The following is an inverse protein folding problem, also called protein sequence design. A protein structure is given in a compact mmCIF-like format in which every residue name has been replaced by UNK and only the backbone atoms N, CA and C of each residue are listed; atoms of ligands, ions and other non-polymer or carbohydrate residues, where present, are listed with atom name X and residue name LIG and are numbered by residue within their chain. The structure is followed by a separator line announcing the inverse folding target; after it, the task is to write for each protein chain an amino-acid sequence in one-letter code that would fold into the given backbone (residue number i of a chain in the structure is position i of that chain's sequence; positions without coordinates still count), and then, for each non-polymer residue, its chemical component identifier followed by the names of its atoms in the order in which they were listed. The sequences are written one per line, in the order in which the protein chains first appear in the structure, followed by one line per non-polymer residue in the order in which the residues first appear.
data_IF_745092501779
#
_entry.id   IF_745092501779
#
_cell.length_a   1.000
_cell.length_b   1.000
_cell.length_c   1.000
_cell.angle_alpha   90.00
_cell.angle_beta   90.00
_cell.angle_gamma   90.00
#
_symmetry.space_group_name_H-M   'P 1'
#
loop_
_entity.id
_entity.type
_entity.pdbx_description
1 polymer ?
#
# COMPACT_ATOMS: atom_id res chain seq x y z
N UNK A 1 -63.13 -10.22 54.84
CA UNK A 1 -62.06 -11.11 54.62
C UNK A 1 -61.81 -11.27 52.97
N UNK A 2 -60.64 -10.17 52.40
CA UNK A 2 -60.50 -10.58 50.94
C UNK A 2 -59.00 -9.50 50.84
N UNK A 3 -57.48 -10.16 51.21
CA UNK A 3 -56.64 -9.07 51.02
C UNK A 3 -56.03 -9.46 49.50
N UNK A 4 -56.48 -8.83 48.62
CA UNK A 4 -55.41 -8.09 47.52
C UNK A 4 -54.17 -8.26 47.48
N UNK A 5 -53.27 -9.29 47.07
CA UNK A 5 -51.87 -9.05 47.16
C UNK A 5 -51.22 -8.50 45.44
N UNK A 6 -50.98 -6.99 45.59
CA UNK A 6 -50.21 -6.50 44.40
C UNK A 6 -48.57 -7.09 44.01
N UNK A 7 -48.11 -8.22 43.45
CA UNK A 7 -47.21 -8.73 42.98
C UNK A 7 -46.35 -7.66 41.86
N UNK A 8 -45.79 -6.09 42.15
CA UNK A 8 -45.25 -5.63 41.37
C UNK A 8 -43.77 -6.40 40.66
N UNK A 9 -43.87 -6.72 39.83
CA UNK A 9 -42.84 -7.14 38.63
C UNK A 9 -42.10 -6.24 38.47
N UNK A 10 -40.50 -6.23 38.67
CA UNK A 10 -39.67 -5.09 38.58
C UNK A 10 -39.12 -5.79 37.02
N UNK A 11 -39.34 -5.47 36.31
CA UNK A 11 -38.52 -5.47 34.76
C UNK A 11 -37.28 -4.56 34.46
N UNK A 12 -36.70 -5.16 35.18
CA UNK A 12 -34.92 -4.93 34.42
C UNK A 12 -34.85 -5.28 33.20
N UNK A 13 -34.98 -4.13 32.76
CA UNK A 13 -34.50 -4.29 31.05
C UNK A 13 -33.04 -4.10 31.10
N UNK A 14 -31.85 -4.94 31.18
CA UNK A 14 -30.75 -5.07 30.88
C UNK A 14 -30.29 -4.64 29.51
N UNK A 15 -29.80 -3.02 29.80
CA UNK A 15 -29.21 -2.69 28.51
C UNK A 15 -27.99 -3.32 28.05
N UNK A 16 -27.54 -4.20 27.70
CA UNK A 16 -26.51 -4.70 27.12
C UNK A 16 -25.76 -3.99 25.93
N UNK A 17 -25.09 -3.01 26.47
CA UNK A 17 -24.35 -2.63 25.32
C UNK A 17 -23.27 -3.39 24.68
N UNK A 18 -23.57 -3.11 23.48
CA UNK A 18 -22.97 -4.30 22.79
C UNK A 18 -21.90 -3.06 22.58
N UNK A 19 -20.14 -3.59 22.68
CA UNK A 19 -19.28 -2.85 22.57
C UNK A 19 -19.14 -2.88 21.01
N UNK A 20 -19.32 -1.55 19.99
CA UNK A 20 -19.30 -1.58 18.98
C UNK A 20 -17.43 -1.42 18.84
N UNK A 21 -16.94 -2.54 17.96
CA UNK A 21 -15.44 -2.62 17.88
C UNK A 21 -15.02 -1.30 16.85
N UNK A 22 -14.87 -0.51 17.55
CA UNK A 22 -14.33 0.58 16.64
C UNK A 22 -12.98 0.57 15.78
N UNK A 23 -12.77 0.53 14.34
CA UNK A 23 -12.09 0.32 14.08
C UNK A 23 -10.21 1.29 14.19
N UNK A 24 -9.53 1.01 14.20
CA UNK A 24 -8.19 1.88 14.82
C UNK A 24 -7.50 2.31 13.78
N UNK A 25 -7.46 3.77 14.07
CA UNK A 25 -6.81 4.21 12.79
C UNK A 25 -5.22 4.50 13.47
N UNK A 26 -4.27 4.53 12.68
CA UNK A 26 -2.96 5.04 13.46
C UNK A 26 -1.87 6.08 12.20
N UNK A 27 -1.53 7.17 12.86
CA UNK A 27 -0.58 7.89 11.74
C UNK A 27 0.58 7.25 11.23
N UNK A 28 1.44 7.52 10.84
CA UNK A 28 2.18 7.30 9.69
C UNK A 28 3.00 8.51 9.47
N UNK A 29 4.21 8.41 10.07
CA UNK A 29 4.91 7.87 10.74
C UNK A 29 5.09 8.15 12.35
N UNK A 30 4.26 8.96 13.03
CA UNK A 30 4.45 9.00 14.05
C UNK A 30 3.64 8.16 15.04
N UNK A 31 2.85 6.98 14.75
CA UNK A 31 2.71 6.00 15.46
C UNK A 31 2.87 4.38 14.96
N UNK A 32 3.43 4.74 13.60
CA UNK A 32 3.61 3.30 12.87
C UNK A 32 4.53 3.84 12.09
N UNK A 33 5.71 2.89 11.84
CA UNK A 33 7.18 3.34 10.90
C UNK A 33 6.49 3.03 9.93
N UNK A 34 5.19 3.14 9.10
CA UNK A 34 5.04 2.74 7.93
C UNK A 34 5.12 1.78 7.55
N UNK A 35 4.76 0.81 5.82
CA UNK A 35 4.88 -0.29 5.35
C UNK A 35 6.27 -0.83 5.62
N UNK A 36 6.75 -2.24 5.87
CA UNK A 36 8.30 -2.49 5.81
C UNK A 36 8.47 -2.99 4.76
N UNK A 37 8.17 -2.08 3.79
CA UNK A 37 9.03 -2.34 2.54
C UNK A 37 9.74 -0.94 1.40
N UNK A 38 10.47 -1.13 0.32
CA UNK A 38 10.96 0.31 -0.03
C UNK A 38 10.03 0.57 -0.61
N UNK A 39 9.45 -0.34 -1.53
CA UNK A 39 9.14 -0.18 -3.19
C UNK A 39 6.75 -0.74 -3.41
N UNK A 40 6.29 -0.13 -3.91
CA UNK A 40 5.20 -0.60 -4.32
C UNK A 40 5.20 -1.52 -5.62
N UNK A 41 5.64 -2.39 -4.97
CA UNK A 41 5.80 -3.60 -6.36
C UNK A 41 5.86 -5.17 -5.47
N UNK A 42 5.93 -6.47 -5.87
CA UNK A 42 6.02 -7.06 -5.75
C UNK A 42 5.98 -8.55 -6.96
N UNK A 43 6.26 -9.78 -6.74
CA UNK A 43 5.96 -10.66 -7.92
C UNK A 43 4.40 -11.04 -8.08
N UNK A 44 3.26 -10.68 -7.83
CA UNK A 44 2.17 -10.90 -8.03
C UNK A 44 1.59 -9.72 -8.55
N UNK A 45 2.28 -8.47 -8.31
CA UNK A 45 2.35 -6.82 -8.63
C UNK A 45 3.53 -6.27 -8.77
N UNK A 46 2.98 -5.77 -10.29
CA UNK A 46 4.39 -4.90 -10.94
C UNK A 46 3.23 -4.13 -11.98
N UNK A 47 3.52 -2.63 -11.70
CA UNK A 47 2.51 -1.80 -12.20
C UNK A 47 3.30 -1.53 -13.76
N UNK A 48 2.34 -1.92 -14.72
CA UNK A 48 3.00 -1.44 -16.30
C UNK A 48 1.78 -1.29 -16.76
N UNK A 49 2.28 -0.53 -17.82
CA UNK A 49 1.57 -0.28 -19.28
C UNK A 49 2.28 -1.70 -20.68
N UNK A 50 1.99 -1.93 -21.87
CA UNK A 50 2.56 -1.98 -22.92
C UNK A 50 4.17 -1.70 -23.35
N UNK A 51 4.09 -0.92 -22.66
CA UNK A 51 5.19 0.08 -23.19
C UNK A 51 6.37 0.40 -21.46
N UNK A 52 5.78 0.63 -20.78
CA UNK A 52 6.59 1.00 -19.44
C UNK A 52 6.34 0.48 -18.14
N UNK A 53 7.22 0.01 -17.27
CA UNK A 53 7.59 -0.64 -16.11
C UNK A 53 6.98 0.96 -14.77
N UNK A 54 6.43 1.10 -13.90
CA UNK A 54 6.60 1.93 -13.00
C UNK A 54 6.66 1.28 -11.77
N UNK A 55 7.79 2.10 -10.70
CA UNK A 55 8.31 1.78 -9.73
C UNK A 55 8.03 2.71 -8.52
N UNK A 56 7.37 2.75 -7.57
CA UNK A 56 6.72 3.52 -6.71
C UNK A 56 7.38 3.41 -5.58
N UNK A 57 8.41 4.42 -4.91
CA UNK A 57 9.75 4.25 -3.82
C UNK A 57 8.82 4.84 -2.64
N UNK A 58 8.15 4.33 -1.40
CA UNK A 58 7.65 4.79 -0.32
C UNK A 58 8.94 4.94 0.88
N UNK A 59 9.78 4.41 0.73
CA UNK A 59 11.54 4.81 0.93
C UNK A 59 11.99 5.39 0.32
N UNK A 60 13.47 5.85 1.00
CA UNK A 60 14.13 6.52 -0.06
C UNK A 60 14.91 5.55 -0.86
N UNK A 61 15.06 5.72 -2.37
CA UNK A 61 15.75 4.08 -2.90
C UNK A 61 17.22 4.18 -2.61
N UNK A 62 18.40 5.41 -2.05
CA UNK A 62 19.62 4.65 -1.78
C UNK A 62 19.23 4.64 -0.25
N UNK A 63 18.72 4.36 0.05
CA UNK A 63 18.69 3.11 1.40
C UNK A 63 18.51 1.93 1.14
N UNK A 64 17.89 1.47 0.27
CA UNK A 64 17.93 0.29 0.28
C UNK A 64 19.11 -0.67 -0.34
N UNK A 65 19.40 -1.61 0.31
CA UNK A 65 20.65 -2.72 0.34
C UNK A 65 20.57 -3.53 -1.22
N UNK A 66 22.12 -3.06 -1.51
CA UNK A 66 22.31 -3.21 -3.18
C UNK A 66 21.95 -4.59 -3.55
N UNK A 67 21.94 -5.93 -2.59
CA UNK A 67 21.55 -7.00 -2.73
C UNK A 67 19.85 -7.59 -2.37
N UNK A 68 19.24 -6.50 -1.74
CA UNK A 68 17.96 -6.81 -1.47
C UNK A 68 16.82 -7.11 -2.80
N UNK A 69 16.24 -8.08 -2.96
CA UNK A 69 15.44 -8.22 -3.99
C UNK A 69 13.83 -7.80 -3.83
N UNK A 70 13.77 -6.68 -4.44
CA UNK A 70 12.58 -5.80 -4.93
C UNK A 70 11.21 -6.63 -4.41
N UNK A 71 10.82 -7.92 -5.04
CA UNK A 71 10.24 -8.67 -5.37
C UNK A 71 9.84 -9.11 -4.05
N UNK A 72 10.37 -9.45 -3.02
CA UNK A 72 10.21 -9.81 -1.39
C UNK A 72 9.01 -9.20 -0.71
N UNK A 73 9.11 -7.96 -1.28
CA UNK A 73 8.54 -6.83 -0.60
C UNK A 73 8.71 -6.45 0.99
N UNK A 74 8.36 -7.69 1.77
CA UNK A 74 9.31 -7.33 2.97
C UNK A 74 10.29 -7.22 3.30
N UNK A 75 11.22 -6.40 4.24
CA UNK A 75 12.42 -6.57 4.70
C UNK A 75 12.05 -5.95 6.42
N UNK A 76 11.64 -6.96 7.65
CA UNK A 76 11.47 -6.64 8.29
C UNK A 76 12.63 -6.72 9.63
N UNK A 77 13.13 -6.16 10.50
CA UNK A 77 13.08 -4.52 10.51
C UNK A 77 13.80 -3.45 9.87
N UNK A 78 14.98 -3.96 9.27
CA UNK A 78 15.75 -3.04 8.29
C UNK A 78 14.48 -2.29 7.71
N UNK A 79 13.94 -2.19 6.57
CA UNK A 79 13.45 -1.53 5.92
C UNK A 79 12.90 -0.09 6.83
N UNK A 80 12.19 -0.29 8.14
CA UNK A 80 12.05 0.62 9.12
C UNK A 80 12.95 2.16 9.46
N UNK A 81 14.80 1.24 8.84
CA UNK A 81 15.55 2.43 9.10
C UNK A 81 15.34 3.24 7.74
N UNK A 82 14.89 3.00 6.66
CA UNK A 82 15.08 3.66 5.49
C UNK A 82 13.92 4.95 5.78
N UNK A 83 14.65 6.26 5.43
CA UNK A 83 13.47 7.18 5.40
C UNK A 83 12.13 7.47 4.23
N UNK A 84 10.82 7.34 4.94
CA UNK A 84 10.05 7.22 4.44
C UNK A 84 9.51 9.10 3.31
N UNK A 85 9.27 8.45 2.11
CA UNK A 85 9.05 9.58 1.14
C UNK A 85 7.20 9.86 1.40
N UNK A 86 6.47 9.40 2.17
CA UNK A 86 5.15 9.39 2.10
C UNK A 86 4.74 9.82 3.70
N UNK A 87 3.69 9.95 3.66
CA UNK A 87 2.81 10.13 5.54
C UNK A 87 1.55 9.68 5.12
N UNK A 88 0.58 9.48 6.13
CA UNK A 88 -0.80 9.19 5.94
C UNK A 88 -1.10 8.61 7.75
N UNK A 89 -2.07 7.15 6.84
CA UNK A 89 -2.93 6.66 8.26
C UNK A 89 -2.98 4.89 7.65
N UNK A 90 -3.22 4.54 8.38
CA UNK A 90 -3.71 2.86 8.86
C UNK A 90 -4.90 2.69 9.21
N UNK A 91 -5.66 1.88 8.65
CA UNK A 91 -6.98 1.38 9.00
C UNK A 91 -6.83 -0.04 9.28
N UNK A 92 -6.74 -0.48 11.51
CA UNK A 92 -6.86 -1.92 11.42
C UNK A 92 -8.36 -2.26 12.04
N UNK A 93 -8.80 -3.54 11.74
CA UNK A 93 -9.49 -3.93 12.23
C UNK A 93 -9.73 -3.91 14.11
N UNK A 94 -8.97 -4.16 14.32
CA UNK A 94 -9.06 -4.39 16.11
C UNK A 94 -7.87 -3.60 16.47
N UNK A 95 -6.43 -3.54 16.19
CA UNK A 95 -5.21 -2.97 16.63
C UNK A 95 -4.39 -3.18 15.72
N UNK A 96 -3.07 -2.67 15.97
CA UNK A 96 -1.70 -3.08 15.02
C UNK A 96 -1.17 -4.05 15.67
N UNK A 97 -0.17 -4.26 14.84
CA UNK A 97 0.58 -5.64 15.39
C UNK A 97 1.03 -5.52 16.88
N UNK A 98 1.00 -6.49 17.52
CA UNK A 98 0.64 -7.85 17.20
C UNK A 98 -0.55 -8.22 17.11
N UNK A 99 -1.53 -7.56 17.47
CA UNK A 99 -2.67 -8.12 17.43
C UNK A 99 -3.69 -8.12 15.69
N UNK A 100 -3.24 -7.08 14.91
CA UNK A 100 -3.84 -7.64 13.35
C UNK A 100 -2.09 -7.39 12.52
N UNK A 101 -1.72 -8.51 11.96
CA UNK A 101 -0.79 -8.51 11.26
C UNK A 101 -0.58 -7.60 9.83
N UNK A 102 -1.73 -7.05 9.37
CA UNK A 102 -1.87 -6.15 8.39
C UNK A 102 -2.94 -4.93 8.82
N UNK A 103 -3.56 -3.59 7.77
CA UNK A 103 -3.77 -2.64 8.16
C UNK A 103 -5.18 -3.25 7.20
N UNK A 104 -6.58 -3.12 7.30
CA UNK A 104 -7.82 -3.15 6.75
C UNK A 104 -7.48 -2.63 5.24
N UNK A 105 -7.48 -1.33 5.08
CA UNK A 105 -6.92 0.11 4.84
C UNK A 105 -5.94 0.52 4.62
N UNK A 106 -4.97 1.44 3.41
CA UNK A 106 -4.00 2.38 3.95
C UNK A 106 -3.75 3.02 2.91
N UNK A 107 -3.67 4.13 3.61
CA UNK A 107 -4.17 5.86 2.85
C UNK A 107 -2.97 6.59 3.13
N UNK A 108 -1.97 6.68 1.80
CA UNK A 108 -1.07 7.68 2.41
C UNK A 108 -0.89 8.70 1.03
N UNK A 109 -0.19 9.70 1.39
CA UNK A 109 -0.16 11.09 0.27
C UNK A 109 1.93 11.31 0.51
N UNK A 110 2.40 11.89 -0.53
CA UNK A 110 3.75 12.10 -0.44
C UNK A 110 3.77 13.43 0.44
N UNK A 111 5.30 13.38 0.91
CA UNK A 111 6.25 14.79 1.22
C UNK A 111 6.44 15.71 0.07
N UNK A 112 6.18 15.93 -0.67
CA UNK A 112 6.36 16.37 -1.25
C UNK A 112 7.57 16.12 -3.37
N UNK A 113 7.95 14.96 -2.38
CA UNK A 113 8.98 14.24 -3.28
C UNK A 113 9.06 12.56 -3.70
N UNK A 114 8.37 12.22 -4.00
CA UNK A 114 8.25 10.65 -3.78
C UNK A 114 8.98 10.05 -5.24
N UNK A 115 9.93 9.02 -4.58
CA UNK A 115 10.83 8.72 -6.06
C UNK A 115 9.82 7.44 -6.67
N UNK A 116 9.48 8.12 -8.21
CA UNK A 116 9.03 6.88 -8.81
C UNK A 116 10.05 6.94 -10.31
N UNK A 117 10.09 5.55 -10.44
CA UNK A 117 11.00 5.36 -11.35
C UNK A 117 10.48 4.54 -12.69
N UNK A 118 10.46 4.58 -13.97
CA UNK A 118 10.15 4.25 -14.90
C UNK A 118 11.19 3.32 -15.62
N UNK A 119 10.78 2.51 -16.41
CA UNK A 119 11.64 1.14 -17.00
C UNK A 119 10.75 0.46 -18.25
N UNK A 120 11.54 0.29 -19.64
CA UNK A 120 10.67 -0.21 -20.48
C UNK A 120 9.92 -1.85 -19.73
N UNK A 121 8.95 -2.07 -20.25
CA UNK A 121 8.09 -3.13 -20.28
C UNK A 121 9.23 -4.35 -20.74
N UNK A 122 9.52 -4.82 -21.95
CA UNK A 122 10.75 -5.70 -22.63
C UNK A 122 11.75 -5.58 -21.72
N UNK A 123 12.02 -4.53 -21.07
CA UNK A 123 13.40 -4.80 -20.27
C UNK A 123 13.30 -5.10 -18.68
N UNK A 124 12.60 -4.52 -18.45
CA UNK A 124 11.80 -5.02 -16.59
C UNK A 124 11.20 -6.52 -16.76
N UNK A 125 10.60 -7.61 -18.30
CA UNK A 125 10.07 -8.39 -18.29
C UNK A 125 11.78 -9.41 -18.15
N UNK A 126 12.85 -8.74 -18.79
CA UNK A 126 14.30 -9.59 -19.06
C UNK A 126 15.08 -9.76 -17.50
N UNK A 127 14.51 -8.47 -17.00
CA UNK A 127 15.15 -8.43 -14.74
C UNK A 127 14.55 -8.93 -14.84
N UNK A 128 12.88 -9.79 -14.70
CA UNK A 128 12.27 -10.49 -14.02
C UNK A 128 12.55 -11.79 -14.39
N UNK A 129 13.46 -12.09 -15.25
CA UNK A 129 13.20 -13.45 -15.49
C UNK A 129 14.03 -14.46 -14.88
N UNK A 130 15.21 -13.98 -14.15
CA UNK A 130 15.57 -14.78 -12.89
C UNK A 130 14.99 -14.38 -11.14
N UNK A 131 13.32 -13.73 -11.40
CA UNK A 131 13.02 -13.93 -10.33
C UNK A 131 13.49 -13.11 -8.98
N UNK A 132 14.72 -12.34 -9.87
CA UNK A 132 15.51 -11.48 -8.69
C UNK A 132 15.23 -9.79 -9.14
N UNK A 133 14.79 -8.93 -8.47
CA UNK A 133 15.17 -7.48 -8.75
C UNK A 133 15.93 -6.84 -7.83
N UNK A 134 16.95 -5.99 -8.31
CA UNK A 134 17.74 -5.29 -7.49
C UNK A 134 17.58 -3.73 -7.99
N UNK A 135 18.09 -2.69 -6.74
CA UNK A 135 18.05 -1.62 -7.13
C UNK A 135 19.56 -1.17 -7.80
N UNK A 136 20.61 -1.81 -7.59
CA UNK A 136 21.70 -1.38 -8.72
C UNK A 136 21.57 -1.96 -10.14
N UNK A 137 20.49 -3.22 -10.39
CA UNK A 137 20.23 -4.14 -11.75
C UNK A 137 19.24 -2.96 -12.55
N UNK A 138 18.13 -2.27 -11.89
CA UNK A 138 17.78 -1.40 -12.29
C UNK A 138 18.39 -0.22 -12.56
N UNK A 139 18.84 0.27 -11.72
CA UNK A 139 19.79 1.61 -12.13
C UNK A 139 20.99 1.56 -13.25
N UNK A 140 21.17 -0.15 -13.90
CA UNK A 140 22.05 -0.26 -15.10
C UNK A 140 20.97 -0.43 -16.34
N UNK A 141 19.64 -0.27 -16.35
CA UNK A 141 19.02 -0.16 -17.02
C UNK A 141 18.98 0.62 -18.34
N UNK A 142 19.07 0.30 -19.57
CA UNK A 142 19.13 1.24 -20.24
C UNK A 142 18.30 2.86 -20.71
N UNK A 143 16.73 2.05 -20.47
CA UNK A 143 15.46 2.59 -20.59
C UNK A 143 15.03 3.21 -19.04
N UNK A 144 15.79 3.37 -18.19
CA UNK A 144 15.43 3.75 -16.88
C UNK A 144 15.51 5.33 -16.89
N UNK A 145 14.25 5.83 -16.63
CA UNK A 145 13.96 7.33 -15.93
C UNK A 145 13.22 7.27 -14.68
N UNK A 146 14.49 8.18 -14.14
CA UNK A 146 14.05 8.27 -12.72
C UNK A 146 13.22 9.89 -12.34
N UNK A 147 11.85 9.39 -12.15
CA UNK A 147 10.98 10.36 -11.59
C UNK A 147 11.01 10.90 -10.10
N UNK A 148 11.00 11.98 -9.68
CA UNK A 148 10.00 12.62 -8.62
C UNK A 148 8.58 13.12 -8.20
N UNK A 149 7.81 12.68 -7.68
CA UNK A 149 6.58 13.18 -7.64
C UNK A 149 6.15 13.99 -6.82
N UNK A 150 5.42 15.46 -7.33
CA UNK A 150 5.44 16.69 -6.44
C UNK A 150 3.66 16.28 -5.79
N UNK A 151 3.34 15.65 -6.26
CA UNK A 151 1.93 15.07 -6.23
C UNK A 151 1.92 13.40 -5.93
N UNK A 152 1.40 12.85 -5.06
CA UNK A 152 1.31 11.79 -4.91
C UNK A 152 -0.03 11.02 -3.55
N UNK A 153 -0.86 10.26 -3.89
CA UNK A 153 -1.83 9.59 -3.27
C UNK A 153 -1.40 8.16 -3.56
N UNK A 154 -2.13 7.53 -2.63
CA UNK A 154 -2.11 5.83 -2.36
C UNK A 154 -3.02 5.21 -1.23
N UNK A 155 -4.08 4.44 -2.12
CA UNK A 155 -5.01 4.12 -1.40
C UNK A 155 -5.18 2.49 -1.38
N UNK A 156 -4.81 1.62 -1.01
CA UNK A 156 -4.70 0.37 -0.59
C UNK A 156 -5.94 -0.35 0.43
N UNK A 157 -6.50 -1.12 -0.18
CA UNK A 157 -7.23 -2.04 0.76
C UNK A 157 -6.74 -4.06 0.72
N UNK A 158 -5.64 -3.98 1.52
CA UNK A 158 -5.02 -5.51 1.05
C UNK A 158 -6.27 -6.65 1.51
N UNK A 159 -6.19 -7.39 0.22
CA UNK A 159 -7.19 -8.27 -0.28
C UNK A 159 -7.26 -9.26 1.00
N UNK A 160 -6.24 -9.87 1.65
CA UNK A 160 -6.37 -10.92 2.83
C UNK A 160 -6.87 -10.58 4.44
N UNK A 161 -7.25 -9.54 4.59
CA UNK A 161 -7.67 -8.73 5.91
C UNK A 161 -9.72 -8.06 5.53
N UNK A 162 -9.88 -8.53 4.19
CA UNK A 162 -11.05 -7.74 4.17
C UNK A 162 -12.50 -8.48 4.62
N UNK A 163 -13.80 -8.08 4.98
CA UNK A 163 -15.15 -8.60 5.25
C UNK A 163 -15.18 -9.13 4.17
N UNK A 164 -14.83 -8.83 2.86
CA UNK A 164 -15.73 -9.48 2.02
C UNK A 164 -14.72 -10.74 0.76
N UNK A 165 -13.54 -11.28 1.63
CA UNK A 165 -13.05 -12.28 1.78
C UNK A 165 -11.66 -12.60 0.98
N UNK A 166 -10.98 -13.46 1.34
CA UNK A 166 -9.81 -13.34 0.65
C UNK A 166 -9.29 -12.83 -0.82
N UNK A 167 -8.81 -12.37 -1.17
CA UNK A 167 -7.98 -11.93 -2.81
C UNK A 167 -9.11 -10.56 -3.19
N UNK A 168 -10.08 -9.98 -2.62
CA UNK A 168 -10.79 -8.59 -2.79
C UNK A 168 -10.02 -8.00 -2.75
N UNK A 169 -8.93 -7.51 -3.01
CA UNK A 169 -7.95 -6.30 -3.02
C UNK A 169 -8.30 -5.19 -3.84
N UNK A 170 -7.84 -3.78 -3.16
CA UNK A 170 -7.99 -2.58 -4.09
C UNK A 170 -6.24 -1.72 -4.20
N UNK A 171 -6.23 -1.30 -5.03
CA UNK A 171 -4.73 -0.40 -5.32
C UNK A 171 -5.24 0.94 -6.07
N UNK A 172 -5.72 1.87 -5.43
CA UNK A 172 -4.90 2.87 -6.17
C UNK A 172 -3.80 4.10 -6.07
N UNK A 173 -3.37 4.13 -7.18
CA UNK A 173 -2.19 5.23 -7.05
C UNK A 173 -2.68 6.61 -8.04
N UNK A 174 -1.89 7.98 -8.04
CA UNK A 174 -2.06 8.94 -8.35
C UNK A 174 -0.70 9.49 -8.44
N UNK A 175 -0.04 9.83 -8.73
CA UNK A 175 0.87 10.35 -8.86
C UNK A 175 1.10 11.17 -10.21
N UNK A 176 1.92 12.77 -10.09
CA UNK A 176 2.62 13.41 -10.95
C UNK A 176 3.72 14.18 -10.71
N UNK A 177 4.96 14.65 -11.70
CA UNK A 177 6.14 15.10 -11.23
C UNK A 177 6.73 15.24 -12.38
N UNK A 178 8.17 15.45 -12.07
CA UNK A 178 9.30 15.60 -13.23
C UNK A 178 10.20 14.23 -13.48
N UNK A 179 10.70 14.19 -14.38
CA UNK A 179 11.74 13.15 -14.97
C UNK A 179 12.92 13.64 -14.35
N UNK A 180 13.87 13.26 -14.46
CA UNK A 180 15.66 13.68 -14.36
C UNK A 180 16.20 14.47 -15.50
N UNK A 181 15.66 14.29 -16.75
CA UNK A 181 15.64 14.43 -17.74
C UNK A 181 15.13 16.40 -18.61
N UNK A 182 14.03 16.36 -17.48
CA UNK A 182 13.00 17.62 -17.46
C UNK A 182 11.35 17.66 -17.74
N UNK A 183 11.45 16.58 -18.41
CA UNK A 183 10.00 15.89 -18.93
C UNK A 183 9.28 15.85 -17.47
N UNK A 184 7.91 15.87 -17.87
CA UNK A 184 6.94 15.61 -16.65
C UNK A 184 6.39 14.48 -17.06
N UNK A 185 5.61 13.80 -15.97
CA UNK A 185 5.45 12.46 -15.93
C UNK A 185 3.51 12.84 -15.03
N UNK A 186 2.73 11.78 -15.35
CA UNK A 186 1.89 11.57 -14.76
C UNK A 186 1.46 9.63 -14.61
N UNK A 187 1.50 9.39 -13.74
CA UNK A 187 0.81 7.89 -13.23
C UNK A 187 -0.28 7.65 -12.89
N UNK A 188 -1.38 6.57 -13.03
CA UNK A 188 -2.13 6.48 -12.04
C UNK A 188 -2.41 4.32 -12.62
N UNK A 189 -2.29 4.11 -11.24
CA UNK A 189 -3.21 3.16 -10.79
C UNK A 189 -4.55 3.16 -10.34
N UNK A 190 -5.65 1.76 -10.70
CA UNK A 190 -6.76 1.29 -10.19
C UNK A 190 -6.77 -0.07 -10.29
N UNK A 191 -6.31 -0.85 -9.69
CA UNK A 191 -6.18 -2.34 -9.91
C UNK A 191 -7.56 -3.04 -8.28
N UNK A 192 -8.13 -3.49 -8.69
CA UNK A 192 -9.29 -4.54 -8.01
C UNK A 192 -9.23 -6.01 -8.24
N UNK A 193 -8.78 -6.51 -7.21
CA UNK A 193 -8.54 -8.39 -7.45
C UNK A 193 -10.23 -8.66 -6.51
N UNK A 194 -10.52 -9.74 -7.27
CA UNK A 194 -11.68 -10.29 -6.61
C UNK A 194 -11.03 -12.28 -6.75
N UNK A 195 -11.19 -13.09 -5.53
CA UNK A 195 -10.73 -14.29 -5.46
C UNK A 195 -9.07 -14.70 -6.03
N UNK A 196 -8.57 -13.52 -5.33
CA UNK A 196 -6.45 -13.42 -5.65
C UNK A 196 -6.72 -13.41 -7.29
N UNK A 197 -7.84 -12.79 -8.35
CA UNK A 197 -7.36 -12.27 -9.64
C UNK A 197 -7.56 -11.19 -10.00
N UNK A 198 -6.47 -10.03 -10.07
CA UNK A 198 -7.52 -8.77 -11.01
C UNK A 198 -7.99 -8.76 -12.02
N UNK A 199 -9.55 -8.27 -11.36
CA UNK A 199 -10.81 -8.21 -12.53
C UNK A 199 -10.64 -6.83 -13.07
N UNK A 200 -10.01 -6.00 -12.13
CA UNK A 200 -10.01 -4.12 -13.25
C UNK A 200 -8.80 -4.18 -12.84
N UNK A 201 -7.88 -3.75 -14.07
CA UNK A 201 -6.85 -2.83 -13.75
C UNK A 201 -6.55 -2.14 -15.14
N UNK A 202 -6.24 -0.98 -14.72
CA UNK A 202 -6.34 0.36 -15.31
C UNK A 202 -5.04 0.82 -14.87
N UNK A 203 -4.00 1.15 -15.99
CA UNK A 203 -2.84 1.61 -15.63
C UNK A 203 -2.68 2.62 -16.75
N UNK A 204 -2.11 3.86 -16.37
CA UNK A 204 -1.48 5.25 -16.85
C UNK A 204 0.05 5.59 -16.75
N UNK A 205 0.24 5.52 -17.77
CA UNK A 205 1.78 6.28 -17.63
C UNK A 205 1.76 7.04 -18.88
N UNK A 206 2.27 8.11 -18.16
CA UNK A 206 2.18 9.71 -19.94
C UNK A 206 3.33 10.25 -19.20
N UNK A 207 4.54 10.99 -20.28
CA UNK A 207 5.23 11.47 -20.14
C UNK A 207 4.98 13.11 -21.31
N UNK A 208 5.56 13.98 -20.69
CA UNK A 208 5.33 15.12 -21.55
C UNK A 208 6.27 16.47 -21.35
#
# INVERSE_FOLDING_TARGET
MFTQRFSIALLMTAFLAAAAHAQVRVTVPEEDPGPPFYASLERAFIPHTDEWAAITFLRQPGCVPDDFNLLDLFDVPAAFGCPLTVQGHLIYKNAPPPVDDAPIQVNLHGLGAVPIWFVSWPEMQAALADDVLTVPELLSLPSLRIGSASFFKETQHPGNERPQGIGNGKIEITARGTLTDGRTFQFQVREMGVDQQSVVRHIKIEFR
#
